data_IF_722076907665
#
_entry.id   IF_722076907665
#
_cell.length_a   1.000
_cell.length_b   1.000
_cell.length_c   1.000
_cell.angle_alpha   90.00
_cell.angle_beta   90.00
_cell.angle_gamma   90.00
#
_symmetry.space_group_name_H-M   'P 1'
#
loop_
_entity.id
_entity.type
_entity.pdbx_description
1 polymer ?
#
# COMPACT_ATOMS: atom_id res chain seq x y z
N UNK A 1 -4.00 9.21 -32.62
CA UNK A 1 -3.77 10.52 -31.49
C UNK A 1 -4.10 9.25 -30.21
N UNK A 2 -2.88 9.54 -29.00
CA UNK A 2 -2.90 8.69 -28.05
C UNK A 2 -3.94 9.15 -27.22
N UNK A 3 -4.24 7.84 -27.14
CA UNK A 3 -5.29 7.69 -25.98
C UNK A 3 -4.09 7.44 -24.84
N UNK A 4 -3.36 8.68 -24.26
CA UNK A 4 -3.09 8.37 -23.00
C UNK A 4 -4.05 7.99 -21.64
N UNK A 5 -4.30 6.70 -21.37
CA UNK A 5 -4.79 6.12 -20.33
C UNK A 5 -3.84 6.21 -19.46
N UNK A 6 -3.80 7.67 -19.05
CA UNK A 6 -3.12 7.43 -17.58
C UNK A 6 -3.80 7.21 -16.45
N UNK A 7 -3.55 6.01 -16.10
CA UNK A 7 -4.34 4.94 -14.87
C UNK A 7 -2.78 5.59 -13.85
N UNK A 8 -4.14 6.38 -13.22
CA UNK A 8 -3.41 6.91 -11.57
C UNK A 8 -3.93 5.13 -10.95
N UNK A 9 -2.34 4.82 -11.11
CA UNK A 9 -2.31 3.75 -10.29
C UNK A 9 -1.75 4.41 -8.85
N UNK A 10 -2.44 4.56 -8.45
CA UNK A 10 -2.12 4.42 -7.25
C UNK A 10 -1.26 4.06 -6.34
N UNK A 11 -0.06 2.99 -6.77
CA UNK A 11 0.54 2.49 -6.16
C UNK A 11 0.11 1.76 -5.16
N UNK A 12 -0.19 0.32 -4.73
CA UNK A 12 -0.28 0.11 -3.21
C UNK A 12 0.93 0.41 -2.50
N UNK A 13 0.70 0.94 -1.46
CA UNK A 13 1.55 0.90 0.00
C UNK A 13 2.11 -0.62 -0.19
N UNK A 14 3.68 -0.88 -0.19
CA UNK A 14 4.18 -2.39 0.44
C UNK A 14 3.43 -2.94 1.45
N UNK A 15 2.35 -3.66 0.96
CA UNK A 15 2.44 -4.23 2.24
C UNK A 15 4.11 -5.33 2.64
N UNK A 16 4.95 -4.40 3.39
CA UNK A 16 6.30 -5.15 3.77
C UNK A 16 5.86 -4.33 5.53
N UNK A 17 5.11 -5.28 5.93
CA UNK A 17 5.29 -5.57 7.61
C UNK A 17 5.37 -6.84 8.14
N UNK A 18 6.53 -7.02 8.60
CA UNK A 18 6.88 -8.29 9.17
C UNK A 18 6.24 -7.98 10.38
N UNK A 19 5.49 -9.87 10.09
CA UNK A 19 4.85 -10.81 11.40
C UNK A 19 5.27 -10.26 12.45
N UNK A 20 4.23 -10.01 13.15
CA UNK A 20 3.13 -9.73 14.61
C UNK A 20 1.99 -9.84 14.64
N UNK A 21 2.00 -11.24 14.96
CA UNK A 21 0.93 -12.01 15.45
C UNK A 21 -0.11 -11.19 16.37
N UNK A 22 -1.43 -10.84 15.43
CA UNK A 22 -2.10 -10.33 16.90
C UNK A 22 -3.47 -11.48 16.40
N UNK A 23 -4.09 -12.32 17.41
CA UNK A 23 -5.37 -12.84 16.96
C UNK A 23 -5.69 -11.55 18.18
N UNK A 24 -6.78 -11.62 18.12
CA UNK A 24 -7.94 -10.70 18.59
C UNK A 24 -9.11 -11.88 18.79
N UNK A 25 -9.13 -11.92 20.04
CA UNK A 25 -10.50 -12.66 20.74
C UNK A 25 -11.96 -12.14 20.78
N UNK A 26 -12.82 -12.85 20.27
CA UNK A 26 -14.61 -12.75 19.98
C UNK A 26 -14.72 -13.16 21.15
N UNK A 27 -15.21 -12.13 21.79
CA UNK A 27 -16.37 -12.38 23.53
C UNK A 27 -17.77 -13.07 22.46
N UNK A 28 -18.53 -14.51 23.10
CA UNK A 28 -19.75 -14.54 23.53
C UNK A 28 -20.27 -14.14 25.00
N UNK A 29 -21.01 -13.73 25.21
CA UNK A 29 -22.17 -13.06 26.47
C UNK A 29 -23.07 -14.50 26.60
N UNK A 30 -23.45 -13.97 27.89
CA UNK A 30 -24.88 -14.99 28.38
C UNK A 30 -24.31 -16.11 29.42
N UNK A 31 -24.63 -16.08 30.41
CA UNK A 31 -25.83 -15.26 31.02
C UNK A 31 -25.72 -16.28 32.59
N UNK A 32 -26.15 -15.79 33.86
CA UNK A 32 -27.09 -16.36 34.73
C UNK A 32 -26.39 -17.72 35.92
N UNK A 33 -26.69 -16.86 37.12
CA UNK A 33 -27.04 -17.47 38.01
C UNK A 33 -26.15 -18.14 39.33
N UNK A 34 -25.88 -17.11 40.29
CA UNK A 34 -25.76 -17.36 41.75
C UNK A 34 -26.62 -18.65 41.99
N UNK A 35 -25.95 -19.28 43.01
CA UNK A 35 -26.13 -19.14 44.59
C UNK A 35 -25.29 -19.44 45.47
N UNK A 36 -25.51 -18.85 46.76
CA UNK A 36 -25.48 -18.47 47.73
C UNK A 36 -24.61 -19.94 48.64
N UNK A 37 -23.39 -19.78 49.19
CA UNK A 37 -23.93 -20.39 50.69
C UNK A 37 -22.39 -20.82 51.36
N UNK A 38 -22.45 -19.13 52.12
CA UNK A 38 -22.16 -20.05 53.51
C UNK A 38 -20.51 -20.03 53.69
N UNK A 39 -20.27 -19.07 54.44
CA UNK A 39 -18.88 -19.09 55.48
C UNK A 39 -18.04 -19.76 56.46
N UNK A 40 -17.24 -20.90 55.84
CA UNK A 40 -16.62 -21.43 57.35
C UNK A 40 -15.48 -20.61 57.43
N UNK A 41 -14.81 -20.12 58.20
CA UNK A 41 -13.70 -19.85 58.74
C UNK A 41 -12.61 -20.87 58.73
N UNK A 42 -11.23 -20.49 58.59
CA UNK A 42 -10.40 -21.29 58.55
C UNK A 42 -9.02 -20.05 58.79
N UNK A 43 -8.55 -20.09 59.63
CA UNK A 43 -7.29 -19.52 60.29
C UNK A 43 -5.66 -19.76 59.59
N UNK A 44 -5.04 -18.48 59.20
CA UNK A 44 -3.96 -18.63 58.86
C UNK A 44 -2.59 -19.71 59.11
N UNK A 45 -2.87 -20.68 58.02
CA UNK A 45 -1.83 -21.89 58.52
C UNK A 45 -0.28 -21.03 57.90
N UNK A 46 0.38 -20.92 59.43
CA UNK A 46 1.81 -20.52 59.10
C UNK A 46 2.35 -21.64 58.68
N UNK A 47 2.57 -21.61 57.21
CA UNK A 47 3.33 -23.08 56.69
C UNK A 47 3.79 -22.27 55.07
N UNK A 48 3.71 -21.04 54.70
CA UNK A 48 3.29 -20.70 53.18
C UNK A 48 5.11 -20.16 52.68
N UNK A 49 5.96 -20.15 53.45
CA UNK A 49 7.19 -19.66 53.37
C UNK A 49 8.54 -20.22 53.03
N UNK A 50 7.89 -21.91 52.70
CA UNK A 50 8.73 -22.80 51.83
C UNK A 50 8.26 -23.26 50.86
N UNK A 51 7.31 -22.31 50.16
CA UNK A 51 6.23 -22.99 48.98
C UNK A 51 6.79 -21.90 47.97
N UNK A 52 7.17 -20.95 48.19
CA UNK A 52 7.54 -19.82 47.33
C UNK A 52 8.49 -20.33 46.39
N UNK A 53 10.11 -20.45 47.15
CA UNK A 53 11.00 -21.10 46.30
C UNK A 53 10.84 -21.88 45.64
N UNK A 54 10.03 -22.87 45.97
CA UNK A 54 10.07 -24.33 44.84
C UNK A 54 9.15 -23.99 43.81
N UNK A 55 8.43 -23.27 44.14
CA UNK A 55 7.17 -22.50 43.01
C UNK A 55 7.78 -21.95 41.76
N UNK A 56 8.68 -20.83 42.25
CA UNK A 56 9.42 -19.88 41.38
C UNK A 56 10.62 -21.06 40.52
N UNK A 57 11.58 -21.52 41.28
CA UNK A 57 12.44 -22.75 40.67
C UNK A 57 11.34 -23.56 39.30
N UNK A 58 10.37 -24.07 39.73
CA UNK A 58 9.72 -25.16 38.93
C UNK A 58 9.56 -23.91 37.95
N UNK A 59 8.46 -22.87 38.15
CA UNK A 59 8.58 -21.85 36.97
C UNK A 59 9.62 -20.91 36.03
N UNK A 60 10.94 -21.36 36.95
CA UNK A 60 11.98 -20.80 35.79
C UNK A 60 12.61 -21.73 34.90
N UNK A 61 11.97 -23.63 35.83
CA UNK A 61 12.75 -24.59 34.40
C UNK A 61 11.69 -24.74 33.44
N UNK A 62 10.48 -24.16 33.58
CA UNK A 62 9.66 -24.38 32.74
C UNK A 62 9.76 -22.71 31.41
N UNK A 63 9.95 -21.74 31.91
CA UNK A 63 10.13 -20.59 30.90
C UNK A 63 10.63 -20.83 29.70
N UNK A 64 12.50 -21.31 29.73
CA UNK A 64 12.65 -21.59 28.09
C UNK A 64 11.82 -22.36 26.92
N UNK A 65 10.96 -23.34 27.51
CA UNK A 65 10.46 -24.41 26.82
C UNK A 65 9.13 -24.51 26.88
N UNK A 66 8.63 -23.76 27.54
CA UNK A 66 6.57 -24.07 28.11
C UNK A 66 6.64 -22.83 28.81
N UNK A 67 6.71 -21.60 28.69
CA UNK A 67 6.52 -20.11 28.91
C UNK A 67 4.94 -20.20 29.25
N UNK A 68 3.62 -20.89 28.51
CA UNK A 68 2.75 -21.43 28.64
C UNK A 68 2.15 -21.68 30.11
N UNK A 69 2.82 -22.84 30.38
CA UNK A 69 3.14 -23.74 31.14
C UNK A 69 3.77 -22.77 32.66
N UNK A 70 4.58 -22.58 32.69
CA UNK A 70 4.96 -21.03 33.46
C UNK A 70 3.99 -20.29 33.68
N UNK A 71 3.34 -19.36 32.98
CA UNK A 71 2.42 -18.55 33.42
C UNK A 71 1.28 -19.62 34.18
N UNK A 72 0.63 -20.45 34.04
CA UNK A 72 -0.19 -21.63 34.51
C UNK A 72 0.06 -21.65 35.51
N UNK A 73 1.27 -21.92 35.89
CA UNK A 73 1.84 -22.61 37.14
C UNK A 73 1.99 -21.00 38.29
N UNK A 74 2.18 -19.66 37.52
CA UNK A 74 2.25 -18.81 38.19
C UNK A 74 0.73 -18.17 38.62
N UNK A 75 0.21 -17.77 37.79
CA UNK A 75 -1.32 -17.13 37.92
C UNK A 75 -2.33 -17.67 38.95
N UNK A 76 -2.61 -18.46 39.20
CA UNK A 76 -3.51 -18.83 40.32
C UNK A 76 -2.99 -17.98 41.80
N UNK A 77 -1.80 -18.08 41.83
CA UNK A 77 -1.13 -17.59 42.77
C UNK A 77 -0.55 -16.30 43.16
N UNK A 78 -1.37 -15.62 42.29
CA UNK A 78 -0.98 -13.93 42.16
C UNK A 78 -1.65 -12.91 43.06
N UNK A 79 -2.41 -13.58 43.59
CA UNK A 79 -3.40 -13.06 45.10
C UNK A 79 -2.23 -13.07 46.30
N UNK A 80 -1.90 -14.85 46.14
CA UNK A 80 -0.79 -14.95 47.52
C UNK A 80 0.75 -14.11 47.42
N UNK A 81 0.78 -14.12 46.37
CA UNK A 81 2.74 -13.36 45.67
C UNK A 81 2.70 -12.18 45.22
N UNK A 82 1.62 -11.40 44.68
CA UNK A 82 1.85 -10.25 44.19
C UNK A 82 2.38 -8.96 45.36
N UNK A 83 3.55 -8.38 44.90
CA UNK A 83 4.66 -7.44 45.01
C UNK A 83 5.63 -7.71 45.72
N UNK A 84 6.01 -9.32 45.31
CA UNK A 84 7.54 -10.21 45.64
C UNK A 84 7.72 -10.03 44.28
N UNK A 85 8.90 -9.47 44.21
CA UNK A 85 9.89 -8.98 43.25
C UNK A 85 10.55 -10.08 42.11
N UNK A 86 10.61 -11.44 42.62
CA UNK A 86 10.89 -12.81 41.76
C UNK A 86 9.49 -13.32 41.29
N UNK A 87 8.62 -13.26 41.74
CA UNK A 87 7.12 -13.73 41.43
C UNK A 87 6.54 -12.64 40.48
N UNK A 88 6.76 -11.44 40.62
CA UNK A 88 6.12 -10.35 39.54
C UNK A 88 6.86 -10.55 38.68
N UNK A 89 8.46 -10.39 38.76
CA UNK A 89 9.32 -10.67 37.36
C UNK A 89 8.45 -11.96 37.02
N UNK A 90 8.67 -13.45 37.39
CA UNK A 90 8.76 -14.57 36.51
C UNK A 90 7.11 -14.54 36.04
N UNK A 91 5.98 -14.36 36.45
CA UNK A 91 4.89 -13.92 36.27
C UNK A 91 5.00 -13.02 35.02
N UNK A 92 5.64 -11.82 34.76
CA UNK A 92 5.70 -10.85 34.01
C UNK A 92 6.40 -11.67 32.30
N UNK A 93 7.44 -12.27 32.93
CA UNK A 93 8.06 -13.02 31.77
C UNK A 93 7.37 -14.16 31.26
N UNK A 94 6.61 -14.46 31.87
CA UNK A 94 5.90 -16.15 31.36
C UNK A 94 4.89 -15.47 30.72
N UNK A 95 3.91 -14.38 31.46
CA UNK A 95 2.67 -12.91 30.53
C UNK A 95 3.74 -13.47 29.16
N UNK A 96 4.89 -12.43 29.30
CA UNK A 96 4.86 -11.59 27.89
C UNK A 96 5.19 -12.54 27.13
N UNK A 97 6.16 -14.01 26.98
CA UNK A 97 6.83 -15.02 25.81
C UNK A 97 5.46 -16.08 26.01
N UNK A 98 3.81 -16.35 26.71
CA UNK A 98 2.71 -16.70 26.30
C UNK A 98 2.09 -15.72 25.33
N UNK A 99 2.24 -14.45 24.88
CA UNK A 99 1.70 -13.62 24.17
C UNK A 99 -0.05 -12.77 24.94
N UNK A 100 1.02 -12.83 26.45
CA UNK A 100 -0.03 -12.04 27.52
C UNK A 100 0.42 -10.51 27.62
N UNK A 101 0.90 -9.76 26.58
CA UNK A 101 1.70 -8.83 26.88
C UNK A 101 1.02 -7.84 28.11
N UNK A 102 -0.53 -7.63 27.96
CA UNK A 102 -1.42 -6.74 29.28
C UNK A 102 -0.94 -7.28 30.74
N UNK A 103 -1.37 -8.67 30.82
CA UNK A 103 -0.82 -8.96 31.82
C UNK A 103 0.52 -9.27 32.29
N UNK A 104 1.69 -9.13 31.54
CA UNK A 104 3.01 -9.17 31.60
C UNK A 104 3.10 -7.39 32.49
N UNK A 105 2.57 -6.52 31.79
CA UNK A 105 2.68 -5.00 31.90
C UNK A 105 2.08 -4.41 33.25
N UNK A 106 0.88 -5.36 33.79
CA UNK A 106 0.95 -5.41 34.97
C UNK A 106 1.26 -5.87 36.63
N UNK A 107 2.34 -7.14 35.74
CA UNK A 107 3.30 -7.71 37.07
C UNK A 107 4.13 -7.26 36.76
N UNK A 108 5.38 -6.42 35.65
CA UNK A 108 6.45 -6.00 36.16
C UNK A 108 6.18 -4.56 36.09
N UNK A 109 4.66 -3.77 35.73
CA UNK A 109 5.46 -2.51 36.93
C UNK A 109 5.42 -2.72 38.56
N UNK A 110 4.31 -3.39 39.05
CA UNK A 110 4.34 -3.72 40.60
C UNK A 110 5.76 -4.28 40.72
N UNK A 111 6.90 -4.69 39.68
CA UNK A 111 8.23 -4.87 40.00
C UNK A 111 8.82 -3.68 40.39
N UNK A 112 8.48 -2.74 39.37
CA UNK A 112 8.78 -1.37 39.40
C UNK A 112 8.24 -0.73 40.34
N UNK A 113 7.36 -0.55 40.81
CA UNK A 113 6.55 -0.22 42.04
C UNK A 113 7.69 0.08 43.28
N UNK A 114 7.72 -1.68 43.15
CA UNK A 114 8.88 -1.62 44.96
C UNK A 114 10.24 -1.67 44.26
N UNK A 115 10.88 -2.01 43.45
CA UNK A 115 12.39 -2.09 42.42
C UNK A 115 12.22 -1.09 41.42
N UNK A 116 12.36 0.35 42.00
CA UNK A 116 12.39 0.99 40.41
C UNK A 116 13.41 1.09 39.86
N UNK A 117 14.92 0.71 40.09
CA UNK A 117 15.67 0.25 39.41
C UNK A 117 16.33 -0.94 38.74
N UNK A 118 14.99 -1.52 39.17
CA UNK A 118 15.17 -2.67 38.40
C UNK A 118 15.30 -2.80 36.91
N UNK A 119 16.53 -2.56 36.40
CA UNK A 119 17.39 -2.93 34.95
C UNK A 119 16.41 -4.20 34.30
N UNK A 120 16.42 -5.40 34.47
CA UNK A 120 15.59 -6.42 33.67
C UNK A 120 14.33 -6.15 33.42
N UNK A 121 13.62 -6.05 34.94
CA UNK A 121 11.82 -5.87 34.62
C UNK A 121 11.67 -4.41 33.71
N UNK A 122 12.47 -3.51 33.80
CA UNK A 122 12.01 -2.54 33.15
C UNK A 122 12.31 -2.90 31.82
N UNK A 123 13.58 -3.86 31.25
CA UNK A 123 13.33 -3.77 29.89
C UNK A 123 12.68 -5.45 29.66
N UNK A 124 11.75 -6.04 30.32
CA UNK A 124 10.24 -6.48 29.83
C UNK A 124 9.62 -5.57 29.75
N UNK A 125 9.05 -4.97 30.63
CA UNK A 125 8.45 -3.96 30.62
C UNK A 125 8.57 -3.10 28.62
N UNK A 126 9.68 -2.92 28.60
CA UNK A 126 9.33 -2.40 27.38
C UNK A 126 9.23 -2.99 26.17
N UNK A 127 9.88 -4.65 26.29
CA UNK A 127 8.98 -5.59 25.21
C UNK A 127 7.59 -5.41 25.52
N UNK A 128 7.12 -6.13 26.71
CA UNK A 128 5.76 -6.10 26.90
C UNK A 128 4.67 -5.16 26.33
N UNK A 129 5.23 -3.65 26.42
CA UNK A 129 4.94 -2.10 25.43
C UNK A 129 5.01 -2.59 24.27
N UNK A 130 5.78 -2.47 24.02
CA UNK A 130 6.04 -3.17 22.34
C UNK A 130 5.39 -4.53 21.90
N UNK A 131 4.82 -5.29 22.33
CA UNK A 131 3.70 -5.86 22.06
C UNK A 131 2.79 -5.97 22.02
N UNK A 132 2.48 -4.90 23.04
CA UNK A 132 0.76 -4.29 22.81
C UNK A 132 0.77 -2.96 22.06
N UNK A 133 1.68 -3.01 20.79
CA UNK A 133 1.84 -1.40 19.83
C UNK A 133 1.89 -0.18 20.47
N UNK A 134 2.15 0.08 22.02
CA UNK A 134 2.40 1.32 22.55
C UNK A 134 3.37 1.74 22.35
N UNK A 135 4.57 1.77 21.39
CA UNK A 135 5.55 2.67 21.33
C UNK A 135 6.21 3.78 21.84
N UNK A 136 4.99 4.54 22.25
CA UNK A 136 6.13 5.77 22.85
C UNK A 136 6.26 5.50 24.66
N UNK A 137 5.51 4.06 25.13
CA UNK A 137 5.52 3.87 26.31
C UNK A 137 7.17 3.03 26.34
N UNK A 138 6.86 2.43 25.62
CA UNK A 138 8.31 1.42 25.68
C UNK A 138 9.03 2.67 25.09
N UNK A 139 9.25 3.55 24.47
CA UNK A 139 10.46 4.35 24.09
C UNK A 139 10.58 5.49 25.05
N UNK A 140 9.96 5.74 26.16
CA UNK A 140 9.37 6.64 27.12
C UNK A 140 10.66 5.30 28.71
N UNK A 141 10.31 4.34 28.60
CA UNK A 141 10.87 3.40 29.20
C UNK A 141 12.24 3.03 29.08
N UNK A 142 12.63 2.80 27.92
CA UNK A 142 13.59 2.69 27.42
C UNK A 142 14.96 3.72 27.69
N UNK A 143 14.54 4.97 27.33
CA UNK A 143 14.96 6.35 27.56
C UNK A 143 15.74 6.10 28.98
N UNK A 144 14.73 5.92 29.58
CA UNK A 144 14.97 6.03 31.42
C UNK A 144 16.24 4.95 31.36
N UNK A 145 16.19 3.75 30.96
CA UNK A 145 17.46 2.52 30.98
C UNK A 145 18.79 3.12 30.52
N UNK A 146 18.91 4.15 29.53
CA UNK A 146 20.03 4.60 28.27
C UNK A 146 20.21 5.79 29.97
N UNK A 147 19.82 6.29 30.22
CA UNK A 147 20.40 7.15 31.67
C UNK A 147 20.62 6.92 32.73
N UNK A 148 20.93 4.85 32.97
CA UNK A 148 21.18 4.90 34.15
C UNK A 148 23.10 4.78 33.72
N UNK A 149 23.77 5.25 34.64
CA UNK A 149 25.08 5.13 34.26
C UNK A 149 25.55 3.73 34.52
N UNK A 150 25.35 2.79 35.56
CA UNK A 150 25.59 1.75 35.23
C UNK A 150 25.16 0.34 34.82
N UNK A 151 24.48 1.40 33.95
CA UNK A 151 23.55 -0.12 32.93
C UNK A 151 24.80 -0.77 31.97
N UNK A 152 25.43 -2.15 31.71
CA UNK A 152 25.79 -3.56 31.46
C UNK A 152 25.93 -3.03 30.06
N UNK A 153 27.20 -2.93 29.25
CA UNK A 153 27.14 -2.93 27.84
C UNK A 153 26.37 -3.60 26.85
N UNK A 154 25.92 -4.63 27.50
CA UNK A 154 25.07 -5.94 26.46
C UNK A 154 24.14 -4.92 26.64
N UNK A 155 23.14 -4.84 28.15
CA UNK A 155 22.01 -4.34 28.08
C UNK A 155 22.02 -2.99 27.37
N UNK A 156 22.92 -2.01 27.37
CA UNK A 156 23.00 -0.77 26.30
C UNK A 156 22.47 -1.41 25.20
N UNK A 157 23.42 -2.18 24.44
CA UNK A 157 22.86 -2.62 23.51
C UNK A 157 21.66 -3.04 22.95
N UNK A 158 21.20 -4.05 23.60
CA UNK A 158 19.79 -4.33 23.76
C UNK A 158 18.96 -3.44 23.75
N UNK A 159 19.15 -1.82 24.66
CA UNK A 159 18.00 -1.30 24.76
C UNK A 159 18.25 -0.42 23.19
N UNK A 160 19.52 -0.14 22.81
CA UNK A 160 19.53 0.55 21.18
C UNK A 160 18.72 0.20 20.39
N UNK A 161 19.42 -1.49 20.43
CA UNK A 161 18.51 -1.95 19.62
C UNK A 161 17.31 -1.70 19.25
N UNK A 162 16.15 -1.93 20.50
CA UNK A 162 14.86 -1.44 20.60
C UNK A 162 14.53 -0.33 20.12
N UNK A 163 15.40 0.87 20.29
CA UNK A 163 15.32 2.11 20.20
C UNK A 163 15.25 2.59 19.00
N UNK A 164 16.10 1.43 18.14
CA UNK A 164 15.86 1.68 16.81
C UNK A 164 14.87 0.49 16.48
N UNK A 165 14.36 0.23 16.43
CA UNK A 165 13.15 -0.48 16.14
C UNK A 165 12.31 0.06 16.36
N UNK A 166 12.02 0.76 17.23
CA UNK A 166 11.15 1.93 17.58
C UNK A 166 11.22 2.96 16.88
N UNK A 167 12.55 3.71 16.57
CA UNK A 167 12.74 4.84 15.66
C UNK A 167 12.58 4.10 14.27
N UNK A 168 12.62 3.25 13.91
CA UNK A 168 12.36 2.45 12.36
C UNK A 168 10.57 2.26 12.16
N UNK A 169 10.17 1.92 13.40
CA UNK A 169 8.77 1.95 13.46
C UNK A 169 7.84 3.37 14.04
N UNK A 170 8.40 4.50 14.23
CA UNK A 170 8.17 5.92 14.44
C UNK A 170 8.63 6.73 13.37
N UNK A 171 9.58 6.17 12.50
CA UNK A 171 10.00 6.74 11.06
C UNK A 171 8.85 6.61 10.32
N UNK A 172 8.14 5.01 10.55
CA UNK A 172 6.98 4.55 10.03
C UNK A 172 5.67 5.53 10.28
N UNK A 173 6.08 6.82 11.40
CA UNK A 173 5.48 7.55 11.75
C UNK A 173 5.38 8.34 10.33
N UNK A 174 3.79 8.35 9.62
CA UNK A 174 3.63 8.82 8.06
C UNK A 174 4.43 9.94 7.77
N UNK A 175 5.72 10.08 7.09
CA UNK A 175 6.21 11.48 7.26
C UNK A 175 5.34 11.94 6.83
N UNK A 176 4.94 13.68 7.56
CA UNK A 176 3.48 14.40 6.69
C UNK A 176 3.97 14.46 5.36
N UNK A 177 4.91 14.86 4.67
CA UNK A 177 5.24 14.77 3.08
C UNK A 177 6.15 14.14 2.48
N UNK A 178 5.88 13.70 1.56
CA UNK A 178 6.79 12.63 0.66
C UNK A 178 7.39 13.31 -0.75
N UNK A 179 8.75 13.11 -1.01
CA UNK A 179 8.56 13.92 -2.45
C UNK A 179 9.38 12.68 -3.11
N UNK A 180 9.14 12.45 -4.17
CA UNK A 180 10.03 12.08 -5.24
C UNK A 180 9.95 12.49 -6.62
N UNK A 181 11.46 12.61 -6.88
CA UNK A 181 11.83 12.64 -8.36
C UNK A 181 12.13 11.44 -9.26
N UNK A 182 11.83 11.09 -10.59
CA UNK A 182 11.85 10.49 -11.20
C UNK A 182 12.66 10.50 -12.70
N UNK A 183 13.60 10.74 -13.21
CA UNK A 183 14.47 10.43 -14.73
C UNK A 183 14.10 9.17 -15.21
N UNK A 184 12.91 9.18 -16.09
CA UNK A 184 13.09 7.83 -16.70
C UNK A 184 13.48 8.34 -18.88
N UNK A 185 14.42 7.69 -19.16
CA UNK A 185 15.27 7.70 -20.42
C UNK A 185 14.77 6.24 -21.00
N UNK A 186 14.44 6.10 -22.38
CA UNK A 186 14.00 4.84 -22.81
C UNK A 186 13.93 5.48 -24.63
N UNK A 187 13.76 4.00 -25.26
CA UNK A 187 13.34 4.26 -26.34
C UNK A 187 11.73 3.79 -26.68
N UNK A 188 11.24 4.24 -27.76
CA UNK A 188 9.19 4.10 -27.61
C UNK A 188 9.76 3.71 -29.38
N UNK A 189 8.89 3.01 -29.77
CA UNK A 189 9.06 2.08 -31.48
C UNK A 189 7.54 2.83 -31.80
N UNK A 190 6.55 3.61 -31.21
CA UNK A 190 5.49 4.25 -31.97
C UNK A 190 5.26 5.27 -31.11
N UNK A 191 5.73 6.07 -30.77
CA UNK A 191 5.54 6.93 -29.89
C UNK A 191 3.93 7.97 -30.75
N UNK A 192 3.71 7.85 -31.35
CA UNK A 192 2.45 8.64 -32.12
C UNK A 192 1.40 6.90 -31.94
N UNK A 193 1.08 6.34 -31.62
CA UNK A 193 0.26 5.36 -31.46
C UNK A 193 0.02 5.48 -33.37
N UNK A 194 0.69 5.47 -34.40
CA UNK A 194 0.46 4.97 -35.96
C UNK A 194 -0.13 3.55 -36.01
N UNK A 195 -0.86 3.82 -36.91
CA UNK A 195 -1.72 2.40 -37.29
C UNK A 195 -0.45 1.35 -38.01
N UNK A 196 -0.12 0.15 -37.77
CA UNK A 196 0.21 -0.84 -38.62
C UNK A 196 -0.42 -1.31 -39.37
N UNK A 197 -1.41 -1.00 -40.12
CA UNK A 197 -1.84 -1.07 -41.41
C UNK A 197 -2.02 -0.32 -42.68
N UNK A 198 -1.24 -0.49 -43.83
CA UNK A 198 -0.83 -0.15 -44.76
C UNK A 198 -1.94 0.62 -45.58
N UNK A 199 -3.52 -0.21 -45.48
CA UNK A 199 -4.19 0.00 -46.49
C UNK A 199 -5.58 0.31 -45.26
N UNK A 200 -6.60 1.33 -45.54
CA UNK A 200 -7.27 1.60 -44.81
C UNK A 200 -8.83 1.81 -46.11
N UNK A 201 -10.04 1.12 -45.75
CA UNK A 201 -10.86 0.14 -46.61
C UNK A 201 -12.05 1.60 -45.94
N UNK A 202 -12.64 2.84 -46.58
CA UNK A 202 -13.39 3.38 -45.93
C UNK A 202 -14.91 2.00 -46.59
N UNK A 203 -15.51 3.59 -46.39
CA UNK A 203 -17.34 2.67 -46.45
C UNK A 203 -17.56 2.58 -47.76
N UNK A 204 -17.21 3.86 -48.93
CA UNK A 204 -17.75 3.51 -50.32
C UNK A 204 -16.90 2.47 -51.01
N UNK A 205 -15.90 1.93 -50.12
CA UNK A 205 -14.96 0.65 -50.39
C UNK A 205 -13.61 1.06 -51.22
N UNK A 206 -13.50 2.93 -51.02
CA UNK A 206 -12.06 3.00 -51.44
C UNK A 206 -10.89 2.56 -50.33
N UNK A 207 -9.77 2.49 -51.14
CA UNK A 207 -8.74 2.25 -50.13
C UNK A 207 -7.49 3.40 -50.18
N UNK A 208 -7.69 3.80 -49.03
CA UNK A 208 -6.91 5.15 -48.67
C UNK A 208 -5.68 4.31 -48.17
N UNK A 209 -4.28 5.31 -48.60
CA UNK A 209 -3.11 4.87 -48.16
C UNK A 209 -3.13 5.69 -46.80
N UNK A 210 -2.67 5.22 -45.50
CA UNK A 210 -1.97 6.51 -45.02
C UNK A 210 -0.86 7.26 -44.77
N UNK A 211 -1.43 8.68 -44.35
CA UNK A 211 -0.33 9.78 -44.72
C UNK A 211 1.02 9.10 -43.77
N UNK A 212 1.94 9.27 -43.93
CA UNK A 212 3.33 9.02 -43.42
C UNK A 212 2.90 9.46 -41.49
N UNK A 213 2.47 10.70 -41.15
CA UNK A 213 2.19 10.43 -39.91
C UNK A 213 1.14 10.19 -39.29
N UNK A 214 0.35 9.67 -39.43
CA UNK A 214 -0.61 7.88 -39.43
C UNK A 214 0.32 6.78 -38.89
N UNK A 215 1.48 6.64 -39.65
CA UNK A 215 1.93 5.37 -39.82
C UNK A 215 3.26 5.33 -38.21
N UNK A 216 3.44 4.12 -37.95
CA UNK A 216 4.29 4.26 -36.81
C UNK A 216 5.29 4.69 -36.24
N UNK A 217 5.78 6.08 -35.99
CA UNK A 217 7.21 6.59 -35.75
C UNK A 217 7.78 6.09 -34.15
N UNK A 218 9.09 5.53 -34.50
CA UNK A 218 10.13 5.75 -33.16
C UNK A 218 10.73 6.75 -32.90
N UNK A 219 10.77 6.99 -31.40
CA UNK A 219 11.61 8.23 -31.08
C UNK A 219 12.35 7.44 -29.70
N UNK A 220 13.58 7.63 -29.64
CA UNK A 220 13.71 8.28 -28.00
C UNK A 220 13.44 8.97 -27.35
N UNK A 221 13.19 8.72 -26.04
CA UNK A 221 12.70 9.91 -25.17
C UNK A 221 13.62 9.90 -23.52
N UNK A 222 13.19 10.75 -23.16
CA UNK A 222 13.66 11.26 -21.73
C UNK A 222 12.29 11.85 -20.85
N UNK A 223 11.93 11.03 -19.57
CA UNK A 223 10.76 12.00 -18.79
C UNK A 223 11.56 12.50 -17.39
N UNK A 224 10.92 13.44 -16.97
CA UNK A 224 11.56 14.14 -15.80
C UNK A 224 10.06 13.65 -15.33
N UNK A 225 9.86 13.36 -13.89
CA UNK A 225 8.77 13.36 -12.94
C UNK A 225 9.03 13.96 -11.39
N UNK A 226 7.79 14.77 -11.20
CA UNK A 226 8.10 14.98 -9.80
C UNK A 226 6.38 14.74 -8.81
N UNK A 227 7.06 14.10 -7.78
CA UNK A 227 5.20 13.92 -7.32
C UNK A 227 5.49 14.53 -5.59
N UNK A 228 4.74 15.19 -5.08
CA UNK A 228 5.13 15.16 -3.50
C UNK A 228 3.38 14.80 -2.91
N UNK A 229 4.09 14.38 -2.29
CA UNK A 229 2.46 14.23 -1.06
C UNK A 229 2.39 14.57 -0.06
N UNK A 230 1.69 15.22 0.47
CA UNK A 230 1.47 15.69 2.18
C UNK A 230 -0.05 14.80 2.85
N UNK A 231 0.23 14.47 3.88
CA UNK A 231 -0.52 13.83 4.29
C UNK A 231 -0.52 14.53 6.02
N UNK A 232 -2.37 15.00 6.51
CA UNK A 232 -2.42 15.89 7.22
C UNK A 232 -3.46 14.83 8.27
N UNK A 233 -3.01 14.07 9.48
CA UNK A 233 -3.63 13.98 10.54
C UNK A 233 -4.81 14.71 10.91
N UNK A 234 -6.20 14.78 10.83
CA UNK A 234 -7.14 15.56 11.50
C UNK A 234 -7.66 14.80 13.00
N UNK A 235 -7.50 13.36 12.74
CA UNK A 235 -7.74 12.70 14.10
C UNK A 235 -7.33 11.63 13.71
N UNK A 236 -7.07 10.76 14.64
CA UNK A 236 -6.60 9.09 15.29
C UNK A 236 -7.20 8.60 14.17
N UNK A 237 -8.29 8.30 13.50
CA UNK A 237 -9.06 7.99 12.55
C UNK A 237 -8.92 8.43 11.07
N UNK A 238 -8.97 10.21 11.23
CA UNK A 238 -9.41 10.90 9.99
C UNK A 238 -8.08 11.33 9.03
N UNK A 239 -7.44 11.64 8.03
CA UNK A 239 -6.42 11.66 7.35
C UNK A 239 -7.07 12.49 6.48
N UNK A 240 -6.33 13.72 5.93
CA UNK A 240 -5.89 14.53 5.18
C UNK A 240 -4.72 14.66 4.00
N UNK A 241 -5.27 14.00 2.50
CA UNK A 241 -3.82 13.66 1.92
C UNK A 241 -4.32 14.71 0.57
N UNK A 242 -3.02 15.47 0.20
CA UNK A 242 -2.89 16.23 -0.90
C UNK A 242 -1.63 15.42 -1.46
N UNK A 243 -1.58 15.43 -3.11
CA UNK A 243 -1.02 14.61 -3.90
C UNK A 243 -0.52 16.24 -4.93
N UNK A 244 0.74 16.51 -5.46
CA UNK A 244 0.70 17.13 -6.64
C UNK A 244 1.76 15.97 -7.55
N UNK A 245 1.36 15.93 -8.53
CA UNK A 245 2.35 15.49 -9.37
C UNK A 245 2.69 16.17 -10.56
N UNK A 246 3.52 16.64 -11.29
CA UNK A 246 4.36 17.16 -12.37
C UNK A 246 5.02 16.00 -13.34
N UNK A 247 5.11 15.84 -15.35
CA UNK A 247 6.31 15.65 -15.64
C UNK A 247 6.15 15.99 -16.80
N UNK A 248 7.21 15.52 -17.38
CA UNK A 248 7.68 16.19 -18.88
C UNK A 248 8.00 15.46 -19.49
N UNK A 249 7.59 14.74 -20.67
CA UNK A 249 8.27 14.08 -21.71
C UNK A 249 8.77 14.72 -22.97
N UNK A 250 10.16 14.72 -23.39
CA UNK A 250 10.19 14.80 -24.55
C UNK A 250 10.97 13.86 -25.43
N UNK A 251 10.65 13.90 -26.53
CA UNK A 251 10.74 12.62 -28.10
C UNK A 251 11.68 13.58 -28.58
N UNK A 252 13.39 13.44 -28.85
CA UNK A 252 13.87 14.53 -29.77
C UNK A 252 13.49 13.60 -31.19
N UNK A 253 12.97 13.31 -31.70
CA UNK A 253 12.97 12.94 -33.43
C UNK A 253 11.38 13.17 -33.34
N UNK A 254 10.43 13.02 -32.52
CA UNK A 254 9.23 13.17 -32.72
C UNK A 254 8.47 14.38 -32.19
N UNK A 255 9.04 15.71 -31.58
CA UNK A 255 8.82 16.87 -30.56
C UNK A 255 6.99 16.87 -30.75
N UNK A 256 6.59 16.89 -31.82
CA UNK A 256 5.03 16.78 -32.01
C UNK A 256 4.14 15.58 -30.58
N UNK A 257 5.07 15.28 -30.15
CA UNK A 257 5.03 13.84 -29.24
C UNK A 257 5.24 14.55 -27.95
N UNK A 258 5.90 15.67 -28.01
CA UNK A 258 5.86 15.92 -26.05
C UNK A 258 4.80 16.31 -25.62
N UNK A 259 5.00 15.82 -24.32
CA UNK A 259 3.94 16.01 -23.38
C UNK A 259 4.17 15.86 -22.26
N UNK A 260 3.47 17.01 -21.38
CA UNK A 260 3.74 17.85 -20.03
C UNK A 260 2.43 17.43 -18.84
N UNK A 261 2.28 17.31 -18.55
CA UNK A 261 1.24 16.67 -17.48
C UNK A 261 1.52 17.64 -16.05
N UNK A 262 0.38 18.22 -15.23
CA UNK A 262 0.45 18.62 -13.82
C UNK A 262 -1.35 17.69 -13.60
N UNK A 263 -1.12 17.40 -12.55
CA UNK A 263 -1.97 16.85 -11.55
C UNK A 263 -1.80 17.19 -10.44
N UNK A 264 -3.01 17.23 -9.41
CA UNK A 264 -3.28 17.57 -8.25
C UNK A 264 -4.54 17.22 -7.61
N UNK A 265 -4.57 16.77 -6.48
CA UNK A 265 -5.67 15.48 -5.72
C UNK A 265 -5.65 16.20 -4.34
N UNK A 266 -7.07 16.24 -3.86
CA UNK A 266 -7.09 16.67 -2.68
C UNK A 266 -8.12 15.97 -1.42
N UNK A 267 -7.93 14.98 -0.82
CA UNK A 267 -9.25 14.00 -0.19
C UNK A 267 -8.49 13.90 1.10
N UNK A 268 -10.16 13.27 1.42
CA UNK A 268 -10.00 12.42 3.05
C UNK A 268 -10.06 11.25 2.99
N UNK A 269 -9.66 10.87 4.30
CA UNK A 269 -9.31 9.23 4.29
C UNK A 269 -9.73 8.55 6.02
N UNK A 270 -10.83 8.20 5.81
CA UNK A 270 -11.19 7.65 7.28
C UNK A 270 -10.76 6.33 7.46
N UNK A 271 -10.10 5.71 8.33
CA UNK A 271 -9.94 4.67 8.90
C UNK A 271 -10.55 3.85 10.01
N UNK A 272 -11.16 2.68 10.10
CA UNK A 272 -12.24 2.15 11.20
C UNK A 272 -11.76 0.55 11.38
N UNK A 273 -10.68 0.31 12.33
CA UNK A 273 -10.67 -0.99 11.85
C UNK A 273 -10.11 -1.40 10.87
N UNK A 274 -10.17 -2.71 9.98
CA UNK A 274 -9.97 -3.42 8.91
C UNK A 274 -10.59 -2.71 7.71
N UNK A 275 -11.03 -1.24 7.55
CA UNK A 275 -11.75 -0.45 6.57
C UNK A 275 -11.12 1.12 6.73
N UNK A 276 -10.90 0.75 5.36
CA UNK A 276 -10.58 2.79 5.08
C UNK A 276 -11.10 3.05 3.84
N UNK A 277 -11.90 4.19 4.16
CA UNK A 277 -12.54 5.24 3.03
C UNK A 277 -12.43 6.33 2.63
N UNK A 278 -12.04 6.23 1.39
CA UNK A 278 -11.68 7.41 1.18
C UNK A 278 -12.41 8.13 -0.18
N UNK A 279 -12.04 9.61 -0.28
CA UNK A 279 -12.68 10.49 -1.02
C UNK A 279 -11.97 11.71 -1.88
N UNK A 280 -11.81 12.19 -2.74
CA UNK A 280 -10.70 12.94 -3.52
C UNK A 280 -10.92 13.47 -4.68
N UNK A 281 -11.26 14.93 -4.51
CA UNK A 281 -11.37 15.92 -5.27
C UNK A 281 -10.15 15.52 -6.42
N UNK A 282 -9.97 15.44 -7.89
CA UNK A 282 -9.09 15.38 -8.91
C UNK A 282 -8.94 16.30 -9.91
N UNK A 283 -7.97 16.97 -10.19
CA UNK A 283 -7.80 18.27 -11.16
C UNK A 283 -6.25 17.21 -11.98
N UNK A 284 -6.31 17.53 -13.61
CA UNK A 284 -5.74 17.45 -14.03
C UNK A 284 -5.21 18.25 -15.61
N UNK A 285 -4.28 19.10 -15.87
CA UNK A 285 -3.59 19.52 -17.08
C UNK A 285 -2.40 18.86 -17.57
N UNK A 286 -3.26 18.42 -19.04
CA UNK A 286 -2.10 18.17 -20.37
C UNK A 286 -2.01 18.63 -20.92
N UNK A 287 -0.79 18.93 -21.74
CA UNK A 287 0.03 19.50 -23.02
C UNK A 287 0.45 18.65 -23.58
N UNK A 288 0.31 19.04 -24.86
CA UNK A 288 0.70 18.42 -26.22
C UNK A 288 1.23 19.17 -26.95
N UNK A 289 3.06 19.15 -27.25
CA UNK A 289 3.68 20.09 -28.15
C UNK A 289 3.45 21.54 -27.56
N UNK A 290 3.67 21.43 -25.82
CA UNK A 290 3.00 23.02 -25.03
C UNK A 290 2.03 24.23 -25.17
N UNK A 291 0.54 22.88 -25.92
CA UNK A 291 -0.08 23.42 -26.24
C UNK A 291 -1.30 23.07 -25.35
N UNK A 292 -2.18 23.48 -24.90
CA UNK A 292 -3.08 22.76 -23.49
C UNK A 292 -4.23 21.44 -24.36
N UNK A 293 -4.07 20.63 -24.49
CA UNK A 293 -4.54 19.23 -24.55
C UNK A 293 -6.06 19.25 -24.13
N UNK A 294 -5.83 18.85 -22.73
CA UNK A 294 -7.13 18.18 -21.93
C UNK A 294 -6.81 18.68 -20.71
N UNK A 295 -8.20 19.05 -19.96
CA UNK A 295 -8.03 19.26 -18.75
C UNK A 295 -9.37 18.40 -18.34
N UNK A 296 -9.00 17.72 -16.65
CA UNK A 296 -9.41 16.52 -16.28
C UNK A 296 -10.27 16.90 -14.87
N UNK A 297 -11.37 16.98 -14.70
CA UNK A 297 -11.97 17.16 -13.15
C UNK A 297 -12.29 16.60 -12.89
N UNK A 298 -12.47 15.53 -11.14
CA UNK A 298 -13.09 14.58 -11.35
C UNK A 298 -13.35 14.53 -9.45
N UNK A 299 -13.80 13.38 -9.42
CA UNK A 299 -14.20 12.62 -8.17
C UNK A 299 -13.56 11.21 -7.79
N UNK A 300 -13.28 11.32 -7.37
CA UNK A 300 -12.64 9.52 -7.12
C UNK A 300 -13.50 9.24 -5.47
N UNK A 301 -14.30 8.07 -5.06
CA UNK A 301 -14.55 7.59 -3.92
C UNK A 301 -13.49 6.37 -3.88
N UNK A 302 -13.24 5.59 -2.86
CA UNK A 302 -13.18 4.21 -2.37
C UNK A 302 -12.70 4.09 -1.23
N UNK A 303 -13.39 2.63 -1.04
CA UNK A 303 -13.41 1.56 -0.07
C UNK A 303 -12.15 0.50 0.06
N UNK A 304 -11.61 0.30 0.82
CA UNK A 304 -10.73 -0.89 1.40
C UNK A 304 -11.09 -1.65 2.40
N UNK A 305 -10.87 -2.61 2.32
CA UNK A 305 -10.96 -3.75 3.56
C UNK A 305 -9.75 -4.62 3.28
N UNK A 306 -8.57 -4.60 4.36
CA UNK A 306 -7.92 -5.37 4.92
C UNK A 306 -8.39 -6.63 5.85
N UNK A 307 -8.81 -7.97 5.60
CA UNK A 307 -9.29 -8.68 6.83
C UNK A 307 -8.20 -9.79 7.25
N UNK A 308 -6.97 -9.47 6.30
CA UNK A 308 -5.95 -10.06 7.27
C UNK A 308 -4.72 -9.75 6.80
N UNK A 309 -3.56 -9.96 7.00
CA UNK A 309 -2.13 -9.51 6.80
C UNK A 309 -2.09 -9.34 5.03
N UNK A 310 -2.81 -10.59 4.62
CA UNK A 310 -2.50 -11.26 2.90
C UNK A 310 -3.23 -10.82 2.31
N UNK A 311 -4.46 -10.93 3.00
CA UNK A 311 -5.77 -10.38 1.86
C UNK A 311 -5.88 -8.62 1.70
N UNK A 312 -5.77 -7.80 0.78
CA UNK A 312 -6.96 -6.17 0.60
C UNK A 312 -7.59 -6.69 -0.42
N UNK A 313 -9.19 -6.08 -0.07
CA UNK A 313 -9.82 -5.77 -1.31
C UNK A 313 -10.49 -4.57 -0.95
N UNK A 314 -10.78 -4.11 -2.15
CA UNK A 314 -10.94 -2.46 -2.76
C UNK A 314 -12.41 -2.39 -3.51
N UNK A 315 -13.10 -1.70 -3.54
CA UNK A 315 -14.12 -1.45 -4.43
C UNK A 315 -14.11 0.30 -4.60
N UNK A 316 -13.80 0.81 -6.15
CA UNK A 316 -13.70 2.25 -6.51
C UNK A 316 -14.39 3.01 -7.03
N UNK A 317 -15.00 3.68 -7.46
CA UNK A 317 -15.65 4.84 -7.91
C UNK A 317 -15.17 6.04 -8.71
N UNK A 318 -15.33 5.93 -9.74
CA UNK A 318 -14.11 7.17 -10.41
C UNK A 318 -15.38 8.48 -11.29
N UNK A 319 -15.81 9.60 -11.18
CA UNK A 319 -16.34 10.65 -12.58
C UNK A 319 -15.58 11.84 -12.43
N UNK A 320 -14.98 12.26 -14.30
CA UNK A 320 -14.22 12.67 -14.52
C UNK A 320 -15.32 13.39 -15.65
N UNK A 321 -15.26 14.75 -15.72
CA UNK A 321 -15.54 15.85 -16.77
C UNK A 321 -13.65 15.74 -17.23
N UNK A 322 -13.88 15.46 -18.58
CA UNK A 322 -13.09 15.47 -19.64
C UNK A 322 -13.35 17.21 -20.84
N UNK A 323 -12.42 17.96 -20.55
CA UNK A 323 -12.66 19.19 -21.39
C UNK A 323 -10.97 19.04 -22.32
N UNK A 324 -11.45 18.98 -23.77
CA UNK A 324 -10.09 19.01 -24.85
C UNK A 324 -10.46 20.59 -25.23
N UNK A 325 -9.11 21.14 -25.66
CA UNK A 325 -9.00 23.20 -25.82
C UNK A 325 -9.39 23.47 -27.47
N UNK A 326 -8.85 21.88 -28.44
CA UNK A 326 -8.76 22.10 -29.32
C UNK A 326 -9.49 21.69 -30.17
N UNK A 327 -10.69 20.55 -29.20
CA UNK A 327 -11.26 19.49 -29.82
C UNK A 327 -12.95 19.36 -29.11
N UNK A 328 -13.50 20.32 -29.26
CA UNK A 328 -14.64 20.64 -27.82
C UNK A 328 -15.90 19.92 -28.30
N UNK A 329 -15.97 18.55 -29.63
CA UNK A 329 -16.80 17.91 -29.50
C UNK A 329 -16.33 16.66 -28.98
N UNK A 330 -14.92 16.60 -28.21
CA UNK A 330 -15.00 15.10 -27.73
C UNK A 330 -14.58 15.57 -26.01
N UNK A 331 -14.97 16.38 -25.51
CA UNK A 331 -15.77 17.10 -24.43
C UNK A 331 -16.41 15.80 -23.35
N UNK A 332 -16.11 15.33 -22.51
CA UNK A 332 -16.95 13.87 -22.24
C UNK A 332 -17.00 13.71 -20.60
N UNK A 333 -17.90 13.09 -19.94
CA UNK A 333 -18.14 12.43 -19.22
C UNK A 333 -18.01 11.24 -18.70
N UNK A 334 -16.46 10.75 -17.99
CA UNK A 334 -15.76 9.39 -17.94
C UNK A 334 -16.54 9.56 -16.47
N UNK A 335 -17.60 7.87 -16.30
CA UNK A 335 -17.36 7.23 -15.14
C UNK A 335 -17.06 5.85 -15.34
N UNK A 336 -16.22 5.12 -14.22
CA UNK A 336 -15.49 4.07 -14.13
C UNK A 336 -15.93 3.51 -12.73
N UNK A 337 -16.04 2.15 -12.66
CA UNK A 337 -16.22 1.43 -11.34
C UNK A 337 -15.43 0.11 -11.67
N UNK A 338 -15.00 -0.08 -10.28
CA UNK A 338 -13.53 -1.01 -10.18
C UNK A 338 -13.55 -1.74 -8.81
N UNK A 339 -13.08 -3.22 -9.07
CA UNK A 339 -12.78 -3.74 -7.64
C UNK A 339 -11.29 -3.38 -7.81
N UNK A 340 -10.65 -4.04 -6.77
CA UNK A 340 -9.57 -4.04 -6.34
C UNK A 340 -9.33 -5.50 -5.43
N UNK A 341 -8.08 -6.72 -6.06
CA UNK A 341 -8.11 -7.89 -4.59
C UNK A 341 -6.50 -7.96 -4.92
N UNK A 342 -5.81 -8.05 -3.61
CA UNK A 342 -4.36 -8.42 -3.46
C UNK A 342 -4.11 -9.68 -3.00
N UNK A 343 -3.41 -10.24 -3.09
CA UNK A 343 -2.90 -11.05 -1.86
C UNK A 343 -1.34 -11.59 -2.14
N UNK A 344 -1.02 -11.63 -0.78
CA UNK A 344 0.63 -11.71 -0.71
C UNK A 344 0.75 -13.12 -0.23
N UNK A 345 1.57 -13.74 -0.81
CA UNK A 345 1.58 -15.30 -0.34
C UNK A 345 2.89 -15.96 0.30
N UNK A 346 2.61 -16.32 1.36
CA UNK A 346 3.97 -17.09 2.27
C UNK A 346 4.80 -17.78 1.17
N UNK A 347 5.61 -17.06 0.76
CA UNK A 347 6.38 -17.89 -0.22
C UNK A 347 8.08 -17.43 -0.10
N UNK A 348 8.79 -18.38 -0.95
CA UNK A 348 10.09 -17.66 -0.98
C UNK A 348 9.84 -16.30 -1.88
N UNK A 349 10.63 -15.13 -1.61
CA UNK A 349 10.50 -13.92 -2.26
C UNK A 349 8.80 -13.07 -2.34
N UNK A 350 8.02 -13.83 -1.17
CA UNK A 350 6.78 -13.03 -1.13
C UNK A 350 6.39 -12.40 -2.53
N UNK A 351 6.36 -13.16 -2.98
CA UNK A 351 4.86 -13.15 -4.09
C UNK A 351 3.97 -12.34 -3.66
N UNK A 352 3.68 -11.10 -4.58
CA UNK A 352 2.19 -10.42 -4.51
C UNK A 352 1.25 -10.37 -5.87
N UNK A 353 0.36 -10.55 -5.68
CA UNK A 353 -0.71 -10.94 -6.87
C UNK A 353 -2.16 -9.78 -6.53
N UNK A 354 -2.24 -9.28 -7.57
CA UNK A 354 -3.00 -7.81 -7.24
C UNK A 354 -3.93 -8.18 -8.90
N UNK A 355 -5.31 -8.15 -8.66
CA UNK A 355 -6.16 -8.26 -9.50
C UNK A 355 -7.17 -6.79 -9.70
N UNK A 356 -7.41 -6.28 -10.61
CA UNK A 356 -8.48 -5.06 -10.91
C UNK A 356 -9.36 -5.01 -11.94
N UNK A 357 -10.50 -5.45 -11.92
CA UNK A 357 -11.34 -5.23 -12.89
C UNK A 357 -11.42 -4.42 -12.90
N UNK A 358 -12.43 -3.43 -14.18
CA UNK A 358 -13.40 -2.06 -14.17
C UNK A 358 -14.28 -2.26 -15.44
N UNK A 359 -15.21 -1.78 -15.07
CA UNK A 359 -16.31 -0.93 -16.42
C UNK A 359 -16.52 0.30 -16.02
N UNK A 360 -16.90 0.86 -17.20
CA UNK A 360 -17.16 2.33 -17.43
C UNK A 360 -18.17 2.76 -18.69
N UNK A 361 -17.84 3.79 -18.56
CA UNK A 361 -18.29 4.70 -19.81
C UNK A 361 -18.04 5.82 -20.18
N UNK A 362 -17.42 6.21 -21.84
CA UNK A 362 -17.23 7.85 -21.53
C UNK A 362 -18.46 8.47 -22.43
N UNK A 363 -18.93 9.27 -22.32
CA UNK A 363 -20.14 10.46 -23.06
C UNK A 363 -19.77 11.15 -23.24
N UNK A 364 -19.68 11.50 -24.98
CA UNK A 364 -19.53 13.15 -24.97
C UNK A 364 -20.58 13.75 -24.10
N UNK A 365 -20.39 15.14 -24.38
CA UNK A 365 -21.41 16.18 -24.25
C UNK A 365 -22.12 16.59 -25.05
N UNK A 366 -21.91 16.03 -26.25
CA UNK A 366 -22.70 16.37 -27.39
C UNK A 366 -23.05 15.16 -27.88
N UNK A 367 -24.28 14.85 -28.64
CA UNK A 367 -24.89 13.67 -29.00
C UNK A 367 -24.25 13.17 -30.33
N UNK A 368 -23.14 12.59 -29.93
CA UNK A 368 -22.15 12.12 -31.17
C UNK A 368 -21.86 10.32 -30.82
N UNK A 369 -22.67 9.17 -30.64
CA UNK A 369 -22.40 8.20 -30.93
C UNK A 369 -21.40 7.47 -31.33
N UNK A 370 -20.80 8.26 -32.40
CA UNK A 370 -19.16 7.65 -32.31
C UNK A 370 -18.08 7.87 -30.90
N UNK A 371 -18.19 9.03 -30.66
CA UNK A 371 -17.63 9.43 -29.44
C UNK A 371 -18.02 8.96 -28.01
N UNK A 372 -19.04 8.00 -28.05
CA UNK A 372 -19.93 7.71 -26.83
C UNK A 372 -19.26 6.01 -26.82
N UNK A 373 -18.55 5.53 -25.56
CA UNK A 373 -18.29 4.00 -25.88
C UNK A 373 -18.22 3.25 -24.61
N UNK A 374 -18.57 2.31 -24.09
CA UNK A 374 -18.14 1.40 -23.23
C UNK A 374 -17.01 0.98 -23.11
N UNK A 375 -16.53 0.85 -21.88
CA UNK A 375 -14.91 0.50 -21.38
C UNK A 375 -15.02 -1.06 -19.97
N UNK A 376 -14.90 -1.89 -20.49
CA UNK A 376 -14.48 -2.70 -19.70
C UNK A 376 -12.84 -3.58 -19.80
N UNK A 377 -12.31 -4.07 -18.49
CA UNK A 377 -10.88 -4.32 -18.24
C UNK A 377 -10.25 -4.88 -17.28
N UNK A 378 -9.53 -5.46 -17.37
CA UNK A 378 -8.80 -6.17 -16.10
C UNK A 378 -7.22 -6.11 -16.04
N UNK A 379 -7.15 -5.18 -15.12
CA UNK A 379 -5.32 -5.44 -14.81
C UNK A 379 -4.64 -6.45 -13.28
N UNK A 380 -3.84 -7.44 -14.20
CA UNK A 380 -3.08 -8.12 -13.39
C UNK A 380 -1.40 -7.48 -13.15
N UNK A 381 -1.17 -8.16 -11.60
CA UNK A 381 -0.08 -7.35 -11.19
C UNK A 381 0.28 -8.67 -10.35
N UNK A 382 2.19 -8.90 -10.75
CA UNK A 382 2.08 -9.86 -9.88
C UNK A 382 4.27 -8.93 -9.28
N UNK A 383 4.09 -8.81 -8.01
CA UNK A 383 5.61 -8.81 -7.46
C UNK A 383 6.36 -10.07 -6.44
N UNK A 384 7.65 -9.89 -6.87
CA UNK A 384 8.43 -11.05 -6.38
C UNK A 384 9.67 -10.01 -5.90
N UNK A 385 9.95 -10.37 -4.95
CA UNK A 385 11.34 -9.86 -3.98
C UNK A 385 12.35 -11.40 -5.00
N UNK A 386 13.19 -10.93 -5.24
CA UNK A 386 14.70 -11.70 -5.95
C UNK A 386 15.26 -11.70 -5.20
N UNK A 387 15.20 -11.34 -3.72
CA UNK A 387 16.74 -10.82 -2.56
C UNK A 387 16.26 -9.64 -2.05
N UNK A 388 17.70 -8.85 -1.22
CA UNK A 388 17.32 -8.09 -0.42
C UNK A 388 16.90 -5.98 -1.35
N UNK A 389 17.86 -6.72 -2.66
CA UNK A 389 17.72 -5.61 -3.75
C UNK A 389 17.21 -5.14 -4.58
N UNK A 390 16.82 -6.72 -4.65
CA UNK A 390 15.86 -7.07 -6.43
C UNK A 390 13.95 -7.08 -5.68
N UNK A 391 13.65 -6.30 -7.10
CA UNK A 391 12.37 -7.31 -7.03
C UNK A 391 11.60 -6.99 -8.46
N UNK A 392 11.19 -8.13 -9.03
CA UNK A 392 10.60 -8.15 -9.82
C UNK A 392 9.20 -7.90 -9.89
N UNK A 393 9.00 -7.61 -11.44
CA UNK A 393 7.05 -6.95 -11.75
C UNK A 393 7.01 -7.32 -12.99
N UNK A 394 5.78 -8.03 -13.06
CA UNK A 394 4.87 -8.12 -14.19
C UNK A 394 3.73 -7.71 -14.12
N UNK A 395 3.40 -7.06 -14.93
CA UNK A 395 1.98 -6.55 -15.06
C UNK A 395 1.33 -6.86 -16.52
N UNK A 396 0.25 -7.54 -16.28
CA UNK A 396 -0.96 -7.19 -17.46
C UNK A 396 -2.25 -6.51 -17.98
N UNK A 397 -2.44 -6.03 -18.89
CA UNK A 397 -3.84 -4.88 -18.80
C UNK A 397 -4.51 -5.50 -19.61
N UNK A 398 -5.85 -6.04 -19.60
CA UNK A 398 -6.19 -6.25 -21.06
C UNK A 398 -7.69 -4.57 -20.41
N UNK A 399 -7.79 -4.61 -21.89
CA UNK A 399 -9.36 -3.48 -21.90
C UNK A 399 -9.81 -3.32 -23.39
N UNK A 400 -11.65 -3.32 -23.44
CA UNK A 400 -11.68 -3.20 -24.60
C UNK A 400 -12.65 -1.83 -24.34
N UNK A 401 -13.32 -1.48 -25.59
CA UNK A 401 -14.28 -0.10 -25.61
C UNK A 401 -14.95 -0.36 -26.78
N UNK A 402 -16.09 -0.31 -26.47
CA UNK A 402 -16.74 -0.23 -27.38
C UNK A 402 -17.95 0.59 -27.57
N UNK A 403 -17.72 1.27 -29.36
CA UNK A 403 -18.09 2.53 -29.47
C UNK A 403 -19.87 2.50 -30.03
N UNK A 404 -20.94 3.30 -29.56
CA UNK A 404 -22.38 3.13 -29.81
C UNK A 404 -22.84 3.31 -31.06
N UNK A 405 -21.95 4.07 -31.91
CA UNK A 405 -22.53 4.61 -33.32
C UNK A 405 -21.20 4.09 -34.38
N UNK A 406 -21.65 4.04 -35.72
CA UNK A 406 -20.62 4.39 -36.85
C UNK A 406 -19.60 5.23 -36.95
N UNK A 407 -18.32 4.73 -37.34
CA UNK A 407 -17.80 6.20 -37.43
C UNK A 407 -18.02 6.60 -39.09
N UNK A 408 -18.09 7.77 -39.18
CA UNK A 408 -18.81 8.33 -40.82
C UNK A 408 -17.84 8.55 -42.10
N UNK A 409 -16.86 8.08 -41.66
CA UNK A 409 -15.39 7.50 -42.63
C UNK A 409 -15.43 6.28 -43.02
N UNK A 410 -15.52 5.58 -42.51
CA UNK A 410 -15.41 3.86 -41.99
C UNK A 410 -16.82 3.04 -42.11
N UNK A 411 -17.94 3.94 -41.55
CA UNK A 411 -19.39 2.89 -42.35
C UNK A 411 -19.41 2.12 -41.07
N UNK A 412 -18.48 2.07 -40.22
CA UNK A 412 -18.26 0.90 -39.13
C UNK A 412 -17.91 1.17 -37.63
N UNK A 413 -19.20 0.05 -36.84
CA UNK A 413 -18.61 1.02 -35.11
C UNK A 413 -17.38 0.57 -34.91
N UNK A 414 -16.34 1.07 -33.91
CA UNK A 414 -15.36 1.47 -33.69
C UNK A 414 -15.19 0.24 -32.31
N UNK A 415 -14.67 -0.59 -32.39
CA UNK A 415 -13.97 -2.00 -31.02
C UNK A 415 -12.95 -1.92 -30.73
N UNK A 416 -12.31 -1.48 -29.82
CA UNK A 416 -10.63 -1.94 -29.90
C UNK A 416 -10.81 -2.87 -28.37
N UNK A 417 -9.60 -3.59 -29.11
CA UNK A 417 -9.44 -4.50 -27.58
C UNK A 417 -7.82 -4.46 -27.25
N UNK A 418 -7.16 -3.92 -26.35
CA UNK A 418 -5.71 -3.49 -26.29
C UNK A 418 -5.49 -4.11 -25.19
N UNK A 419 -4.30 -4.64 -25.58
CA UNK A 419 -3.25 -5.78 -24.54
C UNK A 419 -2.16 -5.02 -24.18
N UNK A 420 -1.74 -5.04 -22.76
CA UNK A 420 -0.78 -4.44 -22.65
C UNK A 420 -0.02 -5.23 -21.66
N UNK A 421 1.47 -5.18 -21.91
CA UNK A 421 2.10 -6.24 -21.21
C UNK A 421 3.43 -5.47 -20.55
N UNK A 422 3.77 -5.42 -19.21
CA UNK A 422 4.92 -4.87 -18.03
C UNK A 422 5.84 -6.01 -18.09
N UNK A 423 6.80 -5.46 -18.71
CA UNK A 423 7.68 -6.83 -17.50
C UNK A 423 9.05 -5.62 -16.93
N UNK A 424 9.20 -6.00 -15.75
CA UNK A 424 10.55 -4.83 -15.15
C UNK A 424 11.11 -5.72 -13.56
N UNK A 425 12.12 -4.52 -13.27
CA UNK A 425 12.39 -5.03 -11.81
C UNK A 425 13.40 -3.71 -11.30
N UNK A 426 12.83 -3.55 -10.07
CA UNK A 426 13.62 -2.51 -9.70
C UNK A 426 14.53 -3.47 -8.38
N UNK A 427 15.47 -2.15 -9.09
CA UNK A 427 17.20 -2.44 -7.85
C UNK A 427 16.99 -1.90 -7.12
N UNK A 428 17.07 -1.38 -5.46
CA UNK A 428 17.53 -0.30 -4.25
C UNK A 428 18.88 -0.44 -4.45
N UNK A 429 19.68 0.47 -4.72
CA UNK A 429 20.68 1.12 -5.14
C UNK A 429 20.95 1.17 -3.61
N UNK A 430 19.74 2.30 -2.94
CA UNK A 430 20.04 3.13 -1.07
C UNK A 430 18.21 2.98 -0.75
N UNK A 431 18.17 3.38 0.40
CA UNK A 431 16.89 3.30 0.93
C UNK A 431 16.23 4.21 0.04
N UNK A 432 16.95 5.94 -0.46
CA UNK A 432 16.35 6.49 -0.98
C UNK A 432 16.72 6.10 -2.92
N UNK A 433 17.01 5.62 -3.58
CA UNK A 433 17.34 5.56 -5.06
C UNK A 433 17.23 4.31 -5.40
N UNK A 434 16.39 4.25 -6.13
CA UNK A 434 15.79 2.97 -6.60
C UNK A 434 16.01 2.69 -8.45
N UNK A 435 16.48 2.25 -9.39
CA UNK A 435 16.52 1.63 -10.63
C UNK A 435 15.80 1.22 -11.14
N UNK A 436 14.92 1.26 -11.97
CA UNK A 436 14.07 0.08 -12.71
C UNK A 436 14.16 0.26 -13.98
N UNK A 437 14.79 -0.66 -14.58
CA UNK A 437 14.99 -1.46 -15.88
C UNK A 437 13.43 -1.83 -16.30
N UNK A 438 12.66 -1.62 -17.72
CA UNK A 438 11.36 -2.16 -17.28
C UNK A 438 11.25 -2.35 -19.47
N UNK A 439 10.25 -3.19 -19.68
CA UNK A 439 10.08 -3.23 -21.07
C UNK A 439 8.77 -3.40 -20.55
N UNK A 440 7.53 -2.25 -21.67
CA UNK A 440 6.42 -2.58 -22.34
C UNK A 440 5.89 -2.60 -23.47
N UNK A 441 4.98 -3.61 -23.37
CA UNK A 441 4.13 -3.80 -24.73
C UNK A 441 2.86 -3.62 -24.71
N UNK A 442 2.37 -2.96 -25.70
CA UNK A 442 1.22 -2.50 -26.18
C UNK A 442 1.10 -2.98 -27.48
N UNK A 443 -0.61 -3.88 -27.44
CA UNK A 443 -0.57 -3.96 -29.27
C UNK A 443 -2.31 -4.16 -28.67
N UNK A 444 -2.68 -2.85 -29.58
CA UNK A 444 -4.35 -2.66 -29.77
C UNK A 444 -5.20 -3.12 -31.03
N UNK A 445 -5.83 -4.04 -30.86
CA UNK A 445 -6.39 -4.78 -32.26
C UNK A 445 -7.71 -3.66 -32.31
N UNK A 446 -8.33 -3.38 -33.22
CA UNK A 446 -9.17 -2.40 -33.38
C UNK A 446 -10.02 -2.67 -35.11
N UNK A 447 -11.29 -2.46 -35.12
CA UNK A 447 -11.99 -2.78 -36.43
C UNK A 447 -11.56 -1.81 -37.12
N UNK A 448 -11.49 -0.45 -36.55
CA UNK A 448 -11.13 0.60 -37.15
C UNK A 448 -9.27 0.54 -37.77
N UNK A 449 -9.39 0.73 -39.07
CA UNK A 449 -7.54 0.49 -39.03
C UNK A 449 -6.75 1.92 -38.96
N UNK A 450 -7.53 2.97 -38.20
CA UNK A 450 -6.46 3.99 -37.97
C UNK A 450 -6.19 3.84 -36.45
N UNK A 451 -6.65 2.66 -35.95
CA UNK A 451 -6.83 2.55 -34.53
C UNK A 451 -5.93 1.44 -34.35
N UNK A 452 -5.54 0.48 -34.84
CA UNK A 452 -4.82 -0.59 -35.02
C UNK A 452 -3.33 -0.95 -34.82
N UNK A 453 -2.87 -0.88 -33.95
CA UNK A 453 -1.43 -0.59 -33.62
C UNK A 453 -0.72 -1.26 -32.45
N UNK A 454 0.73 -1.69 -32.90
CA UNK A 454 1.89 -2.22 -31.78
C UNK A 454 2.72 -0.94 -31.41
N UNK A 455 3.11 -1.75 -30.34
CA UNK A 455 4.08 -0.30 -29.22
C UNK A 455 4.77 -1.26 -28.70
N UNK A 456 6.01 -1.14 -28.67
CA UNK A 456 7.21 -1.77 -27.96
C UNK A 456 8.12 -0.11 -27.58
N UNK A 457 8.03 -0.60 -25.38
CA UNK A 457 8.84 0.72 -25.15
C UNK A 457 10.25 -0.07 -24.01
N UNK A 458 11.40 0.39 -24.65
CA UNK A 458 12.06 -0.38 -23.60
C UNK A 458 12.54 1.56 -22.77
N UNK A 459 12.76 1.18 -21.53
CA UNK A 459 13.00 2.28 -20.78
C UNK A 459 13.78 1.81 -19.38
N UNK A 460 14.51 2.71 -18.97
CA UNK A 460 14.94 2.73 -17.58
C UNK A 460 14.55 4.00 -16.58
N UNK A 461 14.07 3.63 -15.14
CA UNK A 461 13.62 4.83 -14.33
C UNK A 461 14.68 4.84 -13.30
N UNK A 462 15.15 6.12 -12.98
CA UNK A 462 15.55 6.47 -11.81
C UNK A 462 15.06 7.27 -10.48
N UNK A 463 14.73 6.11 -9.74
CA UNK A 463 13.54 7.60 -8.84
C UNK A 463 14.78 7.62 -7.43
N UNK A 464 14.08 9.01 -7.04
CA UNK A 464 14.52 9.31 -6.15
C UNK A 464 13.90 9.49 -4.51
N UNK A 465 14.08 9.29 -3.70
CA UNK A 465 12.69 9.87 -2.51
C UNK A 465 13.52 10.23 -1.34
N UNK A 466 12.77 11.50 -0.70
CA UNK A 466 13.56 12.24 0.49
C UNK A 466 12.10 11.56 1.29
#
# INVERSE_FOLDING_TARGET
MPTAGTAIVSRPRTIINAATTGVSPTVPGKGSALPSDTATGAAPLAGSFSALPALLDRARALLPRQPEAAWRLLEPHTWTYAGSRDFDYLLGVAALDSQRPGEAVMALERVLDTHPDDTAARTELARAYLALGEHDSARQVLQQLVRQPQLPLEARESVQRYLDIISRQNSASPRRWQLALNLTTGHDSNVNAGSTRNRWIIDDGQVLTPLDENRPHGSPFAELGLQFQHTLPLSGTLGWTNTVNASQRLNPRQHRQDTGTLGASSGLALTRGAHRFSAALNLQQMWLQDRRFRRATGLLGQWQFDPNPQNQLGLYAQVFRLDFDDQPLRNARRTLLGATWAHAFRARGNPVLIANPYAGREQPRHTLPVLDFRIAGLRLGLQRELGARWRANLGLQWEERRHRGPDPLFGRTRHDRQLDLRLGADHALSPQLTLSPQLLHTRNHATLAPNDFRRTQLLVDVQYRW
#
